data_IF_364422150651
#
_entry.id   IF_364422150651
#
_cell.length_a   1.000
_cell.length_b   1.000
_cell.length_c   1.000
_cell.angle_alpha   90.00
_cell.angle_beta   90.00
_cell.angle_gamma   90.00
#
_symmetry.space_group_name_H-M   'P 1'
#
loop_
_entity.id
_entity.type
_entity.pdbx_description
1 polymer ?
#
# COMPACT_ATOMS: atom_id res chain seq x y z
N UNK A 1 -9.05 -11.54 -15.89
CA UNK A 1 -8.60 -11.58 -15.16
C UNK A 1 -8.35 -10.72 -13.98
N UNK A 2 -8.87 -11.00 -12.83
CA UNK A 2 -8.62 -9.46 -11.67
C UNK A 2 -6.84 -9.74 -11.31
N UNK A 3 -6.24 -9.06 -11.33
CA UNK A 3 -4.81 -8.54 -11.02
C UNK A 3 -5.00 -8.66 -9.80
N UNK A 4 -4.06 -9.47 -8.91
CA UNK A 4 -3.19 -9.98 -7.59
C UNK A 4 -2.69 -8.51 -7.11
N UNK A 5 -3.38 -7.87 -6.27
CA UNK A 5 -2.64 -6.52 -5.88
C UNK A 5 -1.79 -6.91 -4.71
N UNK A 6 -1.66 -8.11 -4.14
CA UNK A 6 -0.96 -8.65 -2.72
C UNK A 6 0.07 -9.30 -2.95
N UNK A 7 1.22 -9.00 -2.07
CA UNK A 7 2.20 -9.37 -1.49
C UNK A 7 1.97 -10.52 -0.78
N UNK A 8 2.38 -11.88 -1.81
CA UNK A 8 1.93 -12.67 -0.74
C UNK A 8 2.54 -13.86 -0.06
N UNK A 9 2.07 -14.23 0.81
CA UNK A 9 2.86 -14.58 2.49
C UNK A 9 3.91 -15.71 1.53
N UNK A 10 4.99 -15.32 1.87
CA UNK A 10 6.50 -16.00 1.92
C UNK A 10 6.60 -17.52 2.19
N UNK A 11 5.78 -17.60 3.42
CA UNK A 11 5.55 -19.13 4.56
C UNK A 11 4.51 -19.27 3.83
N UNK A 12 3.80 -19.18 2.80
CA UNK A 12 2.47 -19.76 2.36
C UNK A 12 1.20 -19.23 2.74
N UNK A 13 0.28 -19.50 2.13
CA UNK A 13 -1.09 -19.19 3.02
C UNK A 13 -1.17 -19.59 4.39
N UNK A 14 -2.04 -19.43 5.48
CA UNK A 14 -2.66 -19.57 6.46
C UNK A 14 -4.29 -19.62 6.80
N UNK A 15 -4.99 -20.14 7.53
CA UNK A 15 -6.30 -19.78 8.02
C UNK A 15 -6.59 -18.33 7.99
N UNK A 16 -6.00 -17.59 8.32
CA UNK A 16 -6.04 -16.37 8.64
C UNK A 16 -5.65 -15.42 7.08
N UNK A 17 -4.78 -15.73 6.01
CA UNK A 17 -4.50 -15.45 5.14
C UNK A 17 -5.13 -15.76 4.11
N UNK A 18 -5.51 -16.98 3.57
CA UNK A 18 -6.36 -17.74 2.54
C UNK A 18 -7.58 -17.24 2.35
N UNK A 19 -7.79 -16.64 0.95
CA UNK A 19 -9.19 -15.82 0.26
C UNK A 19 -10.18 -16.57 1.14
N UNK A 20 -11.02 -15.79 1.01
CA UNK A 20 -12.66 -15.94 1.47
C UNK A 20 -13.55 -16.57 0.21
N UNK A 21 -14.28 -17.15 1.07
CA UNK A 21 -15.46 -17.91 0.27
C UNK A 21 -16.33 -16.52 -0.02
N UNK A 22 -17.24 -17.17 -1.22
CA UNK A 22 -18.49 -16.20 -1.53
C UNK A 22 -19.53 -16.30 0.37
N UNK A 23 -19.50 -17.25 0.77
CA UNK A 23 -20.20 -17.05 1.76
C UNK A 23 -19.95 -16.29 2.67
N UNK A 24 -18.38 -16.42 3.36
CA UNK A 24 -17.75 -15.74 4.45
C UNK A 24 -18.12 -14.42 3.83
N UNK A 25 -17.55 -14.04 2.87
CA UNK A 25 -17.79 -12.24 2.53
C UNK A 25 -19.05 -11.90 2.85
N UNK A 26 -20.02 -12.55 2.38
CA UNK A 26 -21.65 -12.21 2.50
C UNK A 26 -22.22 -12.35 3.88
N UNK A 27 -21.61 -13.19 4.80
CA UNK A 27 -21.70 -13.53 6.38
C UNK A 27 -21.35 -11.88 6.92
N UNK A 28 -20.03 -11.51 6.54
CA UNK A 28 -19.60 -10.35 6.98
C UNK A 28 -20.49 -8.72 6.42
N UNK A 29 -20.90 -9.20 5.43
CA UNK A 29 -21.38 -7.93 4.91
C UNK A 29 -22.73 -8.10 5.52
N UNK A 30 -23.62 -9.25 6.08
CA UNK A 30 -24.69 -9.31 7.27
C UNK A 30 -24.29 -8.54 7.82
N UNK A 31 -23.19 -8.78 8.95
CA UNK A 31 -22.83 -8.18 10.09
C UNK A 31 -22.51 -6.91 10.06
N UNK A 32 -22.01 -5.95 9.00
CA UNK A 32 -21.76 -5.00 8.64
C UNK A 32 -23.35 -3.49 8.12
N UNK A 33 -23.65 -4.53 7.90
CA UNK A 33 -25.21 -3.91 7.06
C UNK A 33 -24.97 -3.64 5.99
N UNK A 34 -23.65 -3.86 5.08
CA UNK A 34 -23.22 -3.17 3.61
C UNK A 34 -23.06 -4.14 3.15
N UNK A 35 -23.04 -4.19 1.47
CA UNK A 35 -22.17 -4.75 0.71
C UNK A 35 -21.07 -4.08 -0.07
N UNK A 36 -19.70 -5.35 0.14
CA UNK A 36 -18.35 -4.68 0.11
C UNK A 36 -19.21 -4.24 -1.64
N UNK A 37 -17.77 -3.23 -2.30
CA UNK A 37 -17.39 -3.00 -3.56
C UNK A 37 -17.23 -4.89 -4.46
N UNK A 38 -17.90 -5.04 -5.25
CA UNK A 38 -17.42 -6.05 -6.48
C UNK A 38 -15.71 -6.46 -6.47
N UNK A 39 -15.33 -5.50 -6.76
CA UNK A 39 -13.69 -5.68 -7.13
C UNK A 39 -12.94 -5.62 -5.91
N UNK A 40 -13.28 -5.34 -4.13
CA UNK A 40 -12.94 -5.52 -2.83
C UNK A 40 -12.99 -7.32 -3.08
N UNK A 41 -14.39 -7.86 -2.96
CA UNK A 41 -14.75 -9.10 -2.93
C UNK A 41 -13.73 -9.89 -3.98
N UNK A 42 -13.40 -9.26 -4.73
CA UNK A 42 -12.73 -10.64 -5.82
C UNK A 42 -11.17 -10.88 -5.59
N UNK A 43 -10.52 -9.24 -4.32
CA UNK A 43 -9.62 -9.51 -4.24
C UNK A 43 -9.53 -10.09 -2.79
N UNK A 44 -10.44 -10.08 -1.71
CA UNK A 44 -10.60 -10.72 -0.74
C UNK A 44 -11.06 -12.52 -0.63
N UNK A 45 -10.86 -13.17 -1.73
CA UNK A 45 -11.24 -14.07 -2.78
C UNK A 45 -9.21 -15.16 -3.30
N UNK A 46 -8.76 -13.97 -3.08
CA UNK A 46 -7.59 -14.56 -3.75
C UNK A 46 -6.83 -14.18 -2.39
N UNK A 47 -6.70 -13.34 -1.34
CA UNK A 47 -6.04 -13.28 -0.18
C UNK A 47 -7.16 -12.19 0.83
N UNK A 48 -7.17 -13.02 1.93
CA UNK A 48 -7.93 -12.40 2.87
C UNK A 48 -6.84 -11.46 3.46
N UNK A 49 -6.73 -10.57 3.38
CA UNK A 49 -6.01 -9.08 3.20
C UNK A 49 -4.61 -9.15 3.53
N UNK A 50 -3.59 -7.91 3.55
CA UNK A 50 -2.39 -8.20 3.87
C UNK A 50 -1.32 -6.92 3.11
N UNK A 51 -0.40 -7.55 2.50
CA UNK A 51 0.43 -6.18 2.51
C UNK A 51 0.20 -6.03 1.17
N UNK A 52 0.12 -4.56 0.72
CA UNK A 52 0.09 -5.01 -1.34
C UNK A 52 1.08 -4.10 -1.73
N UNK A 53 1.94 -4.39 -3.14
CA UNK A 53 2.72 -3.86 -3.72
C UNK A 53 2.96 -2.49 -3.89
N UNK A 54 1.52 -1.75 -4.01
CA UNK A 54 1.55 -0.36 -4.35
C UNK A 54 0.91 0.08 -3.22
N UNK A 55 1.62 1.40 -2.30
CA UNK A 55 1.23 1.13 -0.86
C UNK A 55 1.41 3.02 -0.71
N UNK A 56 1.23 3.95 -2.18
CA UNK A 56 1.02 4.99 -1.90
C UNK A 56 -0.06 5.55 -3.15
N UNK A 57 -0.92 6.48 -2.86
CA UNK A 57 -2.04 7.03 -3.71
C UNK A 57 -1.92 8.45 -4.15
N UNK A 58 -2.16 8.41 -5.80
CA UNK A 58 -2.30 9.46 -6.35
C UNK A 58 -3.12 10.19 -6.02
N UNK A 59 -3.52 11.41 -5.58
CA UNK A 59 -4.74 12.06 -5.83
C UNK A 59 -4.39 13.75 -5.42
N UNK A 60 -5.07 14.34 -5.68
CA UNK A 60 -4.94 15.86 -6.57
C UNK A 60 -3.79 16.54 -7.10
N UNK A 61 -3.31 15.45 -7.83
CA UNK A 61 -1.36 15.72 -8.56
C UNK A 61 -0.32 15.84 -7.56
N UNK A 62 -0.68 15.32 -6.15
CA UNK A 62 0.41 14.26 -4.86
C UNK A 62 0.43 12.87 -5.28
N UNK A 63 1.64 13.05 -4.50
CA UNK A 63 1.81 11.19 -4.32
C UNK A 63 2.02 11.19 -2.79
N UNK A 64 0.55 10.43 -1.87
CA UNK A 64 0.65 10.54 -0.57
C UNK A 64 1.37 8.97 -0.31
N UNK A 65 1.97 9.00 0.14
CA UNK A 65 2.35 7.39 1.51
C UNK A 65 0.81 6.99 2.19
N UNK A 66 0.26 5.87 1.90
CA UNK A 66 -0.88 5.60 2.11
C UNK A 66 -0.74 4.36 3.04
N UNK A 67 -0.16 3.04 2.24
CA UNK A 67 -0.60 1.80 3.32
C UNK A 67 1.04 1.31 3.48
N UNK A 68 1.61 2.32 4.91
CA UNK A 68 3.17 2.25 4.83
C UNK A 68 3.64 1.90 6.25
N UNK A 69 4.55 1.38 6.66
CA UNK A 69 5.17 1.14 8.38
C UNK A 69 4.02 0.23 8.80
N UNK A 70 4.04 -1.06 8.12
CA UNK A 70 3.49 -2.25 8.41
C UNK A 70 1.80 -2.16 7.92
N UNK A 71 1.19 -1.48 7.29
CA UNK A 71 0.11 -1.04 7.11
C UNK A 71 -0.59 -1.94 5.73
N UNK A 72 -1.38 -2.52 6.60
CA UNK A 72 -2.49 -3.69 5.16
C UNK A 72 -3.84 -3.39 4.86
N UNK A 73 -4.27 -4.23 4.18
CA UNK A 73 -5.52 -3.92 4.20
C UNK A 73 -6.15 -5.32 4.63
N UNK A 74 -7.31 -4.68 5.63
CA UNK A 74 -7.53 -5.78 6.70
C UNK A 74 -7.99 -7.11 6.59
N UNK A 75 -8.15 -8.03 7.35
CA UNK A 75 -8.56 -9.39 7.04
C UNK A 75 -10.19 -9.56 7.49
N UNK A 76 -10.82 -10.02 6.81
CA UNK A 76 -12.29 -10.03 7.09
C UNK A 76 -12.23 -11.56 8.33
N UNK A 77 -12.39 -11.43 9.41
CA UNK A 77 -12.19 -11.91 10.15
C UNK A 77 -14.09 -12.15 11.07
N UNK A 78 -14.47 -13.41 11.29
CA UNK A 78 -15.73 -14.14 11.81
C UNK A 78 -15.99 -13.33 12.78
N UNK A 79 -15.39 -13.40 13.72
CA UNK A 79 -15.89 -12.97 15.19
C UNK A 79 -14.42 -11.90 15.82
N UNK A 80 -15.12 -10.91 16.95
CA UNK A 80 -13.99 -9.70 17.04
C UNK A 80 -13.71 -9.08 16.89
N UNK A 81 -12.68 -7.61 16.86
CA UNK A 81 -12.58 -6.52 16.42
C UNK A 81 -13.39 -5.56 15.92
N UNK A 82 -12.94 -4.33 16.08
CA UNK A 82 -13.44 -3.32 16.06
C UNK A 82 -13.61 -3.49 14.04
N UNK A 83 -15.48 -3.24 13.38
CA UNK A 83 -15.79 -3.26 12.59
C UNK A 83 -16.08 -1.79 11.91
N UNK A 84 -16.31 -1.05 12.05
CA UNK A 84 -16.63 0.71 12.11
C UNK A 84 -15.93 1.03 12.69
N UNK A 85 -15.58 2.39 12.21
CA UNK A 85 -15.55 3.71 12.79
C UNK A 85 -15.53 4.05 14.24
N UNK A 86 -17.08 3.91 14.65
CA UNK A 86 -17.37 4.08 15.71
C UNK A 86 -16.73 3.34 16.78
N UNK A 87 -17.04 1.91 16.53
CA UNK A 87 -16.20 1.28 17.54
C UNK A 87 -14.83 1.52 18.04
N UNK A 88 -13.80 2.09 17.39
CA UNK A 88 -12.35 2.37 17.59
C UNK A 88 -12.82 4.05 18.23
N UNK A 89 -13.71 4.99 17.89
CA UNK A 89 -13.41 6.10 18.56
C UNK A 89 -14.42 6.46 19.69
N UNK A 90 -15.37 5.13 20.09
CA UNK A 90 -15.79 5.08 21.34
C UNK A 90 -15.01 4.34 22.42
N UNK A 91 -13.91 4.10 22.45
CA UNK A 91 -12.53 3.47 22.82
C UNK A 91 -11.92 5.08 23.84
N UNK A 92 -12.03 5.95 22.89
CA UNK A 92 -11.11 7.18 23.12
C UNK A 92 -12.07 8.26 23.95
N UNK A 93 -13.13 8.38 22.80
CA UNK A 93 -14.33 9.42 23.18
C UNK A 93 -15.18 8.93 23.93
N UNK A 94 -16.13 9.41 24.79
CA UNK A 94 -17.13 9.25 25.13
C UNK A 94 -18.41 9.58 24.15
N UNK A 95 -19.87 8.85 24.40
CA UNK A 95 -20.63 9.14 22.87
C UNK A 95 -21.24 10.78 23.04
N UNK A 96 -21.23 11.04 24.12
CA UNK A 96 -21.95 12.56 23.92
C UNK A 96 -20.86 13.58 23.18
N UNK A 97 -19.67 13.14 23.28
CA UNK A 97 -18.38 14.13 22.92
C UNK A 97 -18.60 13.73 21.30
N UNK A 98 -18.49 12.07 21.05
CA UNK A 98 -18.52 11.68 19.78
C UNK A 98 -19.85 12.35 18.93
N UNK A 99 -21.04 12.50 19.55
CA UNK A 99 -22.13 13.07 18.92
C UNK A 99 -22.36 14.37 18.68
N UNK A 100 -21.35 14.91 19.19
CA UNK A 100 -20.76 16.39 19.39
C UNK A 100 -19.54 16.92 18.45
N UNK A 101 -19.24 15.71 17.85
CA UNK A 101 -17.81 16.13 17.43
C UNK A 101 -17.51 16.74 15.93
N UNK A 102 -18.57 17.10 15.31
CA UNK A 102 -18.45 17.14 14.18
C UNK A 102 -19.73 18.47 13.62
N UNK A 103 -19.74 19.35 12.63
CA UNK A 103 -20.75 20.35 12.34
C UNK A 103 -21.36 20.03 11.39
N UNK A 104 -21.96 18.43 10.57
CA UNK A 104 -22.35 17.78 9.93
C UNK A 104 -23.81 17.70 10.54
N UNK A 105 -25.41 18.57 9.72
CA UNK A 105 -26.33 18.06 10.19
C UNK A 105 -26.76 16.39 10.36
N UNK A 106 -26.48 15.51 9.40
CA UNK A 106 -26.10 14.54 9.50
C UNK A 106 -25.09 13.57 9.97
N UNK A 107 -25.33 12.49 10.68
CA UNK A 107 -23.97 11.91 11.15
C UNK A 107 -24.36 10.66 11.70
N UNK A 108 -23.61 9.38 10.63
CA UNK A 108 -24.35 8.03 11.01
C UNK A 108 -22.64 6.91 10.98
N UNK A 109 -21.52 7.24 11.91
CA UNK A 109 -20.19 6.20 12.16
C UNK A 109 -20.89 4.84 11.62
N UNK A 110 -21.78 4.50 11.49
CA UNK A 110 -22.19 3.25 11.72
C UNK A 110 -21.99 2.57 10.40
N UNK A 111 -21.72 3.29 9.06
CA UNK A 111 -21.67 3.83 7.63
C UNK A 111 -20.31 3.52 7.79
N UNK A 112 -19.47 3.74 8.68
CA UNK A 112 -17.99 3.71 7.94
C UNK A 112 -17.44 2.02 8.72
N UNK A 113 -18.00 0.94 7.70
CA UNK A 113 -16.95 -0.08 7.76
C UNK A 113 -15.18 -0.24 7.81
N UNK A 114 -14.50 -0.30 8.78
CA UNK A 114 -12.89 -0.51 8.15
C UNK A 114 -12.55 -1.06 7.16
N UNK A 115 -12.03 -0.61 6.43
CA UNK A 115 -11.09 -0.80 5.32
C UNK A 115 -9.86 -1.90 5.60
N UNK A 116 -9.12 -0.47 6.64
CA UNK A 116 -8.10 -0.82 7.24
C UNK A 116 -7.55 0.29 8.44
N UNK A 117 -7.01 -0.66 9.50
CA UNK A 117 -6.27 -0.11 10.59
C UNK A 117 -4.88 0.67 10.64
N UNK A 118 -4.52 0.52 9.01
CA UNK A 118 -3.42 1.26 8.77
C UNK A 118 -2.09 1.16 9.79
N UNK A 119 -1.74 2.07 11.18
CA UNK A 119 -0.65 2.38 11.57
C UNK A 119 -1.43 2.11 13.15
N UNK A 120 -2.75 2.29 13.30
CA UNK A 120 -3.58 2.81 14.30
C UNK A 120 -3.65 4.22 14.93
N UNK A 121 -3.05 4.68 14.29
CA UNK A 121 -3.40 6.25 14.22
C UNK A 121 -4.16 6.45 13.20
N UNK A 122 -4.26 6.22 12.16
CA UNK A 122 -4.91 6.58 11.07
C UNK A 122 -5.84 5.08 10.87
N UNK A 123 -7.10 5.49 9.41
CA UNK A 123 -8.07 4.61 9.64
C UNK A 123 -8.32 4.81 8.03
N UNK A 124 -8.68 3.67 7.82
CA UNK A 124 -9.08 3.78 5.84
C UNK A 124 -10.21 2.87 6.24
N UNK A 125 -11.48 3.81 5.60
CA UNK A 125 -12.97 3.27 5.92
C UNK A 125 -13.43 2.77 4.61
N UNK A 126 -14.67 2.17 4.31
CA UNK A 126 -15.26 2.38 3.18
C UNK A 126 -16.81 3.47 3.91
N UNK A 127 -16.75 4.31 2.87
CA UNK A 127 -18.00 5.12 3.30
C UNK A 127 -18.98 5.27 2.78
N UNK A 128 -20.25 4.68 2.81
CA UNK A 128 -21.68 4.44 2.32
C UNK A 128 -22.50 5.66 2.61
N UNK A 129 -21.96 7.08 3.17
CA UNK A 129 -22.68 8.20 3.39
C UNK A 129 -22.63 8.13 4.88
N UNK A 130 -21.59 8.50 5.59
CA UNK A 130 -21.92 8.80 7.02
C UNK A 130 -22.07 9.92 7.27
N UNK A 131 -21.92 11.47 6.27
CA UNK A 131 -22.16 12.63 6.43
C UNK A 131 -23.63 13.23 5.80
N UNK A 132 -24.17 12.06 5.16
CA UNK A 132 -25.59 12.42 4.45
C UNK A 132 -26.32 11.42 4.89
N UNK A 133 -28.01 12.05 4.66
CA UNK A 133 -29.14 11.21 5.27
C UNK A 133 -29.51 10.38 4.56
N UNK A 134 -28.89 9.82 3.39
CA UNK A 134 -29.15 8.75 2.71
C UNK A 134 -27.99 7.83 2.38
N UNK A 135 -27.89 6.41 2.69
CA UNK A 135 -26.85 5.61 2.63
C UNK A 135 -26.63 5.82 1.07
N UNK A 136 -25.48 5.64 0.52
CA UNK A 136 -25.23 5.28 -0.52
C UNK A 136 -25.14 4.08 -0.96
N UNK A 137 -25.56 3.07 -2.19
CA UNK A 137 -25.35 1.63 -2.42
C UNK A 137 -23.72 1.33 -2.76
N UNK A 138 -22.80 1.88 -3.23
CA UNK A 138 -21.37 2.04 -3.97
C UNK A 138 -21.01 3.15 -2.74
N UNK A 139 -20.24 2.48 -1.75
CA UNK A 139 -18.88 3.25 -0.53
C UNK A 139 -18.10 4.13 -1.54
N UNK A 140 -17.69 5.40 -1.69
CA UNK A 140 -16.56 5.99 -1.22
C UNK A 140 -15.52 5.54 -0.36
N UNK A 141 -14.17 5.82 -0.41
CA UNK A 141 -13.07 5.04 0.48
C UNK A 141 -12.44 6.75 1.14
N UNK A 142 -12.58 6.61 2.41
CA UNK A 142 -11.68 7.86 3.72
C UNK A 142 -11.31 7.52 4.02
N UNK A 143 -9.64 8.01 4.19
CA UNK A 143 -8.70 7.76 5.38
C UNK A 143 -8.93 9.26 6.24
N UNK A 144 -8.59 8.55 7.29
CA UNK A 144 -9.52 9.78 8.56
C UNK A 144 -7.72 9.64 9.64
N UNK A 145 -7.34 10.47 10.37
CA UNK A 145 -6.47 10.87 11.12
C UNK A 145 -7.19 10.72 12.39
N UNK A 146 -6.48 9.92 13.46
CA UNK A 146 -7.28 9.82 15.05
C UNK A 146 -6.60 10.88 16.00
N UNK A 147 -5.08 10.68 15.94
CA UNK A 147 -4.34 10.88 17.14
C UNK A 147 -4.11 12.50 17.23
N UNK A 148 -4.19 12.73 15.87
CA UNK A 148 -3.87 14.78 15.89
C UNK A 148 -4.97 15.96 16.02
N UNK A 149 -6.39 14.73 15.46
CA UNK A 149 -7.23 15.50 15.75
C UNK A 149 -7.82 15.68 16.17
N UNK A 150 -8.29 17.84 16.18
CA UNK A 150 -9.02 18.02 17.53
C UNK A 150 -10.37 18.06 17.91
N UNK A 151 -11.27 16.74 17.25
CA UNK A 151 -12.66 16.63 17.92
C UNK A 151 -12.19 15.02 17.57
N UNK A 152 -11.00 14.39 17.74
CA UNK A 152 -10.58 12.71 18.24
C UNK A 152 -10.55 11.49 16.65
N UNK A 153 -11.14 12.73 15.22
CA UNK A 153 -10.74 12.33 14.01
C UNK A 153 -11.11 13.52 13.30
N UNK A 154 -10.39 13.11 11.82
CA UNK A 154 -10.30 14.23 11.05
C UNK A 154 -9.80 13.32 9.38
N UNK A 155 -11.29 14.06 8.69
CA UNK A 155 -11.44 12.96 6.96
C UNK A 155 -9.43 14.27 6.83
N UNK A 156 -8.56 12.91 6.02
CA UNK A 156 -7.72 13.48 5.10
C UNK A 156 -7.56 13.41 3.83
N UNK A 157 -8.32 12.64 3.48
CA UNK A 157 -8.58 12.42 1.62
C UNK A 157 -9.75 11.08 1.66
N UNK A 158 -10.35 11.57 0.44
CA UNK A 158 -11.53 10.82 0.03
C UNK A 158 -11.15 10.35 -1.61
N UNK A 159 -11.73 9.25 -1.95
CA UNK A 159 -11.80 9.13 -3.61
C UNK A 159 -12.96 8.33 -3.41
N UNK A 160 -13.37 8.35 -4.98
CA UNK A 160 -14.51 7.74 -5.48
C UNK A 160 -15.04 6.52 -5.40
N UNK A 161 -14.31 5.06 -4.99
CA UNK A 161 -14.44 4.23 -5.22
C UNK A 161 -13.33 3.12 -4.29
N UNK A 162 -13.54 1.75 -4.08
CA UNK A 162 -12.43 1.12 -3.90
C UNK A 162 -12.01 0.61 -5.17
N UNK A 163 -12.49 0.81 -6.50
CA UNK A 163 -11.73 0.83 -7.70
C UNK A 163 -10.97 1.82 -7.63
N UNK A 164 -11.34 2.76 -7.84
CA UNK A 164 -10.46 4.33 -7.55
C UNK A 164 -9.62 4.62 -6.87
N UNK A 165 -9.38 3.98 -5.85
CA UNK A 165 -8.35 3.55 -4.52
C UNK A 165 -7.23 2.86 -5.46
N UNK A 166 -7.70 1.57 -6.00
CA UNK A 166 -6.58 0.49 -6.01
C UNK A 166 -5.98 1.18 -7.96
N UNK A 167 -6.67 1.95 -8.78
CA UNK A 167 -6.04 2.26 -10.04
C UNK A 167 -5.14 3.78 -9.84
N UNK A 168 -5.28 3.93 -8.53
CA UNK A 168 -4.58 5.27 -7.91
C UNK A 168 -3.35 4.95 -7.74
N UNK A 169 -3.01 3.45 -6.69
CA UNK A 169 -2.03 3.62 -5.74
C UNK A 169 -0.89 3.13 -7.05
N UNK A 170 0.08 3.39 -6.11
CA UNK A 170 1.51 3.58 -7.13
C UNK A 170 2.36 2.76 -5.99
N UNK A 171 3.66 2.23 -7.13
CA UNK A 171 4.87 1.51 -6.26
C UNK A 171 5.81 2.60 -5.96
N UNK A 172 5.43 3.50 -4.55
CA UNK A 172 6.33 4.43 -4.17
C UNK A 172 6.54 4.49 -2.74
N UNK A 173 7.27 5.13 -1.82
CA UNK A 173 7.95 5.19 -0.56
C UNK A 173 8.72 4.24 0.09
N UNK A 174 8.68 4.05 1.60
CA UNK A 174 9.36 3.86 2.51
C UNK A 174 9.68 2.38 1.91
N UNK A 175 8.52 1.49 1.67
CA UNK A 175 8.60 0.15 1.65
C UNK A 175 8.67 -0.13 -0.12
N UNK A 176 8.85 0.26 -0.91
CA UNK A 176 8.80 0.35 -2.33
C UNK A 176 9.87 1.19 -3.23
N UNK A 177 11.23 0.89 -2.49
CA UNK A 177 12.42 1.31 -2.92
C UNK A 177 13.42 0.75 -4.17
N UNK A 178 12.92 -0.71 -4.27
CA UNK A 178 13.39 -1.66 -5.29
C UNK A 178 13.24 -1.52 -6.45
N UNK A 179 13.66 -1.68 -7.50
CA UNK A 179 13.75 -1.73 -8.46
C UNK A 179 13.64 -3.67 -8.46
N UNK A 180 12.36 -3.99 -9.10
CA UNK A 180 12.24 -5.86 -9.72
C UNK A 180 12.09 -5.97 -11.28
N UNK A 181 13.39 -6.72 -11.70
CA UNK A 181 13.43 -6.97 -13.11
C UNK A 181 13.05 -8.84 -12.62
N UNK A 182 12.47 -9.12 -13.70
CA UNK A 182 11.86 -10.74 -14.01
C UNK A 182 12.82 -11.57 -14.67
N UNK A 183 13.41 -12.48 -14.52
CA UNK A 183 14.61 -13.40 -15.43
C UNK A 183 13.61 -14.53 -16.04
N UNK A 184 13.50 -14.89 -16.92
CA UNK A 184 13.04 -16.10 -17.57
C UNK A 184 14.03 -16.74 -18.29
N UNK A 185 14.49 -17.91 -17.82
CA UNK A 185 15.68 -18.52 -17.73
C UNK A 185 15.22 -20.44 -17.06
N UNK A 186 16.10 -21.45 -18.01
CA UNK A 186 15.35 -22.83 -17.66
C UNK A 186 16.92 -22.95 -16.89
N UNK A 187 18.31 -22.09 -16.62
CA UNK A 187 19.26 -22.24 -15.98
C UNK A 187 19.33 -22.32 -14.88
N UNK A 188 19.79 -23.32 -13.55
CA UNK A 188 19.72 -23.27 -12.37
C UNK A 188 20.19 -21.55 -11.94
N UNK A 189 19.69 -21.19 -10.99
CA UNK A 189 20.55 -19.65 -10.38
C UNK A 189 21.48 -19.26 -10.01
N UNK A 190 22.67 -20.59 -9.88
CA UNK A 190 23.72 -20.36 -9.60
C UNK A 190 24.94 -19.98 -11.21
N UNK A 191 24.05 -20.23 -12.19
CA UNK A 191 24.60 -20.18 -13.23
C UNK A 191 24.51 -18.50 -13.86
N UNK A 192 22.83 -18.08 -13.58
CA UNK A 192 22.30 -16.45 -12.98
C UNK A 192 23.73 -15.80 -12.69
N UNK A 193 23.49 -16.35 -11.54
CA UNK A 193 24.75 -15.88 -10.47
C UNK A 193 25.83 -15.49 -11.10
N UNK A 194 26.59 -16.82 -11.39
CA UNK A 194 27.32 -16.50 -12.40
C UNK A 194 28.05 -15.82 -13.40
N UNK A 195 26.85 -15.62 -14.18
CA UNK A 195 26.86 -14.43 -15.17
C UNK A 195 27.04 -13.17 -14.83
N UNK A 196 26.19 -12.62 -13.56
CA UNK A 196 26.07 -11.62 -13.10
C UNK A 196 27.68 -11.24 -12.69
N UNK A 197 28.48 -12.42 -11.90
CA UNK A 197 29.47 -11.83 -11.22
C UNK A 197 30.53 -11.89 -12.18
N UNK A 198 30.71 -12.69 -13.70
CA UNK A 198 31.34 -12.45 -14.28
C UNK A 198 31.48 -10.92 -15.43
N UNK A 199 30.05 -10.71 -15.29
CA UNK A 199 29.44 -9.54 -16.23
C UNK A 199 30.06 -8.48 -15.20
N UNK A 200 29.96 -8.24 -14.15
CA UNK A 200 30.31 -7.10 -13.66
C UNK A 200 31.44 -7.31 -12.59
N UNK A 201 32.61 -8.09 -12.90
CA UNK A 201 33.37 -8.34 -11.60
C UNK A 201 32.71 -8.44 -9.89
N UNK A 202 31.75 -9.45 -9.72
CA UNK A 202 31.27 -9.46 -8.68
C UNK A 202 31.43 -10.49 -8.13
N UNK A 203 31.37 -10.78 -6.32
CA UNK A 203 31.16 -12.35 -5.77
C UNK A 203 30.03 -11.64 -4.98
N UNK A 204 29.01 -12.43 -5.59
CA UNK A 204 27.40 -12.54 -5.01
C UNK A 204 27.80 -13.64 -4.29
N UNK A 205 27.18 -13.46 -2.67
CA UNK A 205 27.59 -14.25 -1.56
C UNK A 205 25.92 -15.12 -1.56
N UNK A 206 26.06 -16.57 -1.68
CA UNK A 206 24.76 -17.01 -1.71
C UNK A 206 24.33 -17.13 0.12
N UNK A 207 23.13 -17.52 0.09
CA UNK A 207 22.30 -16.78 1.06
C UNK A 207 21.39 -18.14 1.23
N UNK A 208 21.11 -18.78 2.09
CA UNK A 208 19.92 -19.93 2.64
C UNK A 208 19.01 -19.21 3.83
N UNK A 209 19.18 -17.75 3.91
CA UNK A 209 18.42 -17.11 5.45
C UNK A 209 16.89 -16.78 5.01
N UNK A 210 15.75 -16.67 5.59
CA UNK A 210 14.45 -16.54 5.32
C UNK A 210 14.44 -15.06 5.46
N UNK A 211 15.28 -14.12 5.72
CA UNK A 211 15.48 -12.95 5.81
C UNK A 211 14.30 -11.86 6.22
N UNK A 212 14.28 -12.74 7.41
CA UNK A 212 13.29 -12.38 8.58
C UNK A 212 11.71 -13.10 7.99
N UNK A 213 11.82 -13.14 7.13
CA UNK A 213 10.74 -14.49 6.45
C UNK A 213 10.06 -13.77 5.24
N UNK A 214 10.61 -12.83 4.64
CA UNK A 214 10.47 -12.59 3.62
C UNK A 214 11.15 -12.95 2.28
N UNK A 215 12.28 -13.92 2.39
CA UNK A 215 13.05 -14.46 1.60
C UNK A 215 12.80 -16.09 2.15
N UNK A 216 11.68 -16.80 1.56
CA UNK A 216 11.38 -18.43 2.07
C UNK A 216 11.69 -18.75 0.30
N UNK A 217 13.14 -18.98 0.51
CA UNK A 217 13.69 -19.40 -0.72
C UNK A 217 14.78 -20.56 -0.26
N UNK A 218 15.18 -21.98 -1.52
CA UNK A 218 16.32 -22.89 -0.96
C UNK A 218 17.75 -21.84 -0.80
N UNK A 219 17.97 -21.20 -1.79
CA UNK A 219 18.71 -20.54 -2.30
C UNK A 219 18.50 -18.91 -2.65
N UNK A 220 19.21 -18.22 -2.16
CA UNK A 220 19.23 -16.94 -3.19
C UNK A 220 20.52 -16.30 -2.87
N UNK A 221 20.95 -15.12 -4.11
CA UNK A 221 21.81 -14.30 -4.05
C UNK A 221 22.12 -12.77 -3.79
N UNK A 222 22.93 -12.36 -3.07
CA UNK A 222 23.37 -11.00 -2.81
C UNK A 222 24.95 -10.53 -3.07
N UNK A 223 24.49 -9.16 -3.41
CA UNK A 223 26.23 -8.26 -3.41
C UNK A 223 25.77 -7.00 -3.91
N UNK A 224 27.15 -6.39 -3.23
CA UNK A 224 26.99 -5.06 -3.79
C UNK A 224 27.67 -4.27 -5.26
N UNK A 225 26.65 -3.65 -5.78
CA UNK A 225 27.36 -3.21 -7.61
C UNK A 225 27.65 -1.87 -7.22
N UNK A 226 29.03 -1.72 -7.46
CA UNK A 226 29.53 -0.67 -7.40
C UNK A 226 28.97 -0.03 -9.08
N UNK A 227 28.21 1.31 -8.82
CA UNK A 227 28.04 1.95 -10.15
C UNK A 227 28.58 3.55 -10.28
N UNK A 228 29.02 3.76 -9.75
CA UNK A 228 30.17 5.07 -9.84
C UNK A 228 30.25 5.41 -8.14
N UNK A 229 31.45 5.92 -8.20
CA UNK A 229 32.11 6.93 -6.81
C UNK A 229 30.88 7.22 -5.86
N UNK A 230 29.79 7.81 -6.31
CA UNK A 230 28.46 8.28 -5.05
C UNK A 230 27.33 7.10 -5.10
N UNK A 231 27.05 6.27 -6.09
CA UNK A 231 26.00 5.55 -6.69
C UNK A 231 26.59 3.91 -6.23
N UNK A 232 25.74 3.05 -5.52
CA UNK A 232 25.65 1.57 -6.16
C UNK A 232 24.52 1.28 -5.54
N UNK A 233 24.32 -0.39 -5.71
CA UNK A 233 22.76 -1.21 -5.39
C UNK A 233 23.58 -2.05 -5.48
N UNK A 234 22.38 -3.08 -4.16
CA UNK A 234 22.43 -3.57 -3.36
C UNK A 234 21.47 -4.87 -4.41
N UNK A 235 21.78 -6.08 -5.08
CA UNK A 235 21.35 -6.56 -6.02
C UNK A 235 21.18 -7.83 -4.61
N UNK A 236 19.66 -8.35 -4.80
CA UNK A 236 19.20 -9.55 -4.80
C UNK A 236 18.69 -10.48 -5.66
N UNK A 237 19.36 -11.66 -6.15
CA UNK A 237 18.42 -12.71 -7.50
C UNK A 237 17.99 -13.51 -6.74
N UNK A 238 16.39 -13.95 -6.68
CA UNK A 238 16.15 -14.71 -5.63
C UNK A 238 15.12 -15.33 -6.71
N UNK A 239 15.02 -17.12 -6.49
CA UNK A 239 13.46 -17.18 -6.95
C UNK A 239 12.30 -16.63 -7.49
N UNK A 240 11.29 -16.42 -8.35
CA UNK A 240 9.98 -15.98 -7.73
C UNK A 240 9.15 -16.79 -7.29
N UNK A 241 9.40 -18.07 -6.99
CA UNK A 241 8.29 -19.26 -6.39
C UNK A 241 9.06 -19.17 -5.07
N UNK A 242 8.33 -19.16 -4.23
CA UNK A 242 8.61 -19.46 -2.72
C UNK A 242 8.57 -21.03 -2.30
N UNK A 243 9.52 -21.75 -1.35
CA UNK A 243 8.96 -23.01 -0.59
C UNK A 243 8.09 -23.50 -0.63
N UNK A 244 7.04 -22.68 -0.12
CA UNK A 244 5.39 -23.08 0.18
C UNK A 244 4.91 -22.59 -1.18
N UNK A 245 5.22 -22.64 -2.21
CA UNK A 245 4.50 -22.67 -3.86
C UNK A 245 3.95 -21.42 -3.90
N UNK A 246 3.48 -20.29 -2.97
CA UNK A 246 3.53 -19.26 -2.84
C UNK A 246 4.64 -18.11 -4.05
N UNK A 247 4.20 -16.73 -4.66
CA UNK A 247 4.99 -16.45 -5.71
C UNK A 247 5.57 -15.00 -4.97
N UNK A 248 6.75 -14.33 -5.23
CA UNK A 248 6.97 -13.12 -4.65
C UNK A 248 6.02 -11.75 -5.95
N UNK A 249 6.12 -12.50 -7.40
CA UNK A 249 5.37 -11.96 -8.20
C UNK A 249 4.71 -12.57 -8.77
N UNK A 250 3.16 -12.81 -7.90
CA UNK A 250 1.99 -13.84 -8.60
C UNK A 250 1.69 -13.39 -10.42
N UNK A 251 1.59 -12.15 -10.53
CA UNK A 251 1.00 -12.15 -11.78
C UNK A 251 1.84 -12.30 -12.89
N UNK A 252 3.23 -12.74 -12.72
CA UNK A 252 4.28 -12.85 -13.04
C UNK A 252 5.09 -14.03 -13.57
N UNK A 253 4.45 -14.76 -12.71
CA UNK A 253 4.81 -16.67 -12.72
C UNK A 253 5.68 -17.11 -13.72
N UNK A 254 5.58 -16.70 -15.03
CA UNK A 254 6.52 -17.60 -16.34
C UNK A 254 8.19 -16.82 -15.64
N UNK A 255 8.19 -15.83 -15.16
CA UNK A 255 9.68 -15.33 -14.68
C UNK A 255 9.99 -16.87 -13.62
N UNK A 256 11.18 -17.49 -13.86
CA UNK A 256 11.62 -18.05 -12.88
C UNK A 256 12.34 -17.23 -11.66
N UNK A 257 13.11 -15.73 -11.66
CA UNK A 257 14.02 -15.77 -10.77
C UNK A 257 13.78 -14.37 -11.12
N UNK A 258 13.89 -13.22 -10.09
CA UNK A 258 13.66 -11.62 -9.64
C UNK A 258 14.82 -11.42 -9.36
N UNK A 259 15.52 -10.61 -9.99
CA UNK A 259 16.74 -9.56 -9.38
C UNK A 259 15.98 -8.35 -8.97
N UNK A 260 16.11 -8.09 -7.37
CA UNK A 260 16.17 -6.84 -6.82
C UNK A 260 16.95 -6.15 -6.59
N UNK A 261 17.42 -4.85 -6.66
CA UNK A 261 17.69 -3.93 -7.43
C UNK A 261 17.32 -2.53 -6.29
N UNK A 262 18.22 -2.47 -4.54
CA UNK A 262 17.74 -1.34 -3.74
C UNK A 262 18.90 -0.69 -3.95
N UNK A 263 18.65 0.68 -4.81
CA UNK A 263 19.96 1.59 -4.70
C UNK A 263 20.36 2.43 -3.53
N UNK A 264 21.67 2.86 -3.66
CA UNK A 264 22.47 3.12 -2.65
C UNK A 264 23.08 4.65 -2.50
N UNK A 265 22.53 5.75 -2.82
CA UNK A 265 23.47 6.85 -2.67
C UNK A 265 24.31 7.58 -1.50
N UNK A 266 25.68 7.55 -1.61
CA UNK A 266 26.40 8.27 -0.55
C UNK A 266 26.16 8.27 0.73
N UNK A 267 25.06 7.97 1.34
CA UNK A 267 25.04 8.27 2.98
C UNK A 267 23.15 7.78 3.50
N UNK A 268 23.26 7.22 4.13
CA UNK A 268 21.65 6.20 4.89
C UNK A 268 20.50 6.97 4.06
N UNK A 269 20.28 7.37 3.28
CA UNK A 269 18.36 8.29 2.91
C UNK A 269 17.83 7.26 1.69
N UNK A 270 17.14 6.81 2.61
CA UNK A 270 15.83 5.69 1.46
C UNK A 270 15.08 6.38 0.68
N UNK A 271 15.03 7.41 0.03
CA UNK A 271 14.41 8.68 -0.66
C UNK A 271 14.59 8.37 -2.33
N UNK A 272 15.66 7.87 -2.94
CA UNK A 272 16.33 8.32 -3.73
C UNK A 272 16.09 7.03 -4.94
N UNK A 273 15.42 6.22 -4.73
CA UNK A 273 15.08 5.10 -6.17
C UNK A 273 13.65 5.43 -6.68
N UNK A 274 13.99 6.12 -7.59
CA UNK A 274 12.85 6.42 -8.11
C UNK A 274 12.57 6.09 -10.05
N UNK A 275 11.92 6.35 -10.43
CA UNK A 275 11.56 5.63 -12.19
C UNK A 275 12.63 7.00 -13.11
N UNK A 276 13.26 7.96 -12.16
CA UNK A 276 14.10 8.61 -13.14
C UNK A 276 15.97 8.04 -13.32
N UNK A 277 16.02 7.23 -12.43
CA UNK A 277 16.72 6.51 -12.46
C UNK A 277 16.56 5.02 -13.40
N UNK A 278 15.78 4.84 -13.70
CA UNK A 278 15.98 3.58 -14.38
C UNK A 278 16.41 3.52 -16.08
N UNK A 279 16.35 4.71 -16.41
CA UNK A 279 17.59 4.43 -17.97
C UNK A 279 19.11 4.12 -17.50
N UNK A 280 19.44 4.76 -16.51
CA UNK A 280 20.77 4.74 -15.92
C UNK A 280 20.71 3.30 -15.46
N UNK A 281 20.24 2.80 -14.39
CA UNK A 281 19.97 0.77 -13.90
C UNK A 281 20.21 0.37 -15.21
N UNK A 282 18.74 0.92 -16.58
CA UNK A 282 18.96 -0.46 -17.58
C UNK A 282 19.72 -0.59 -18.18
N UNK A 283 20.59 1.35 -18.95
CA UNK A 283 21.71 0.71 -19.55
C UNK A 283 22.59 0.35 -18.22
N UNK A 284 23.17 0.74 -16.84
CA UNK A 284 24.53 -0.37 -16.52
C UNK A 284 24.31 -1.59 -16.72
N UNK A 285 23.03 -2.01 -16.59
CA UNK A 285 23.10 -3.59 -17.00
C UNK A 285 22.84 -4.23 -18.01
N UNK A 286 22.85 -3.87 -19.07
CA UNK A 286 22.71 -4.12 -20.41
C UNK A 286 23.76 -5.45 -20.79
N UNK A 287 25.14 -5.41 -20.00
CA UNK A 287 25.77 -6.35 -20.49
C UNK A 287 25.29 -7.86 -20.01
N UNK A 288 24.40 -7.81 -18.97
CA UNK A 288 23.78 -8.84 -18.22
C UNK A 288 22.29 -9.06 -19.10
N UNK A 289 21.75 -8.15 -19.23
CA UNK A 289 20.38 -7.92 -19.62
C UNK A 289 20.53 -8.55 -21.08
N UNK A 290 21.57 -8.34 -22.07
CA UNK A 290 21.47 -8.51 -23.25
C UNK A 290 21.03 -9.96 -23.58
N UNK A 291 21.37 -11.00 -22.21
CA UNK A 291 21.93 -12.12 -22.39
C UNK A 291 20.81 -13.30 -22.02
N UNK A 292 19.67 -12.49 -21.39
CA UNK A 292 18.60 -12.84 -20.57
C UNK A 292 17.13 -12.61 -21.14
N UNK A 293 16.26 -13.49 -21.04
CA UNK A 293 14.99 -13.18 -21.28
C UNK A 293 14.47 -12.10 -19.85
N UNK A 294 13.90 -10.53 -20.14
CA UNK A 294 13.56 -10.15 -19.32
C UNK A 294 12.88 -9.17 -19.07
N UNK A 295 11.88 -8.42 -17.80
CA UNK A 295 11.04 -7.48 -17.93
C UNK A 295 11.18 -6.96 -16.72
N UNK A 296 10.82 -5.40 -16.83
CA UNK A 296 10.58 -4.73 -15.68
C UNK A 296 9.00 -4.89 -14.54
N UNK A 297 9.63 -5.41 -13.72
CA UNK A 297 7.78 -6.54 -12.74
C UNK A 297 7.42 -4.96 -12.08
N UNK A 298 8.34 -3.55 -11.45
CA UNK A 298 8.17 -3.07 -10.53
C UNK A 298 9.26 -2.10 -9.98
N UNK A 299 8.35 -0.94 -10.34
CA UNK A 299 9.78 0.07 -10.90
C UNK A 299 9.54 1.37 -9.86
N UNK A 300 9.85 1.67 -8.28
CA UNK A 300 8.75 2.67 -7.94
C UNK A 300 9.03 3.84 -8.52
N UNK A 301 7.89 4.59 -8.06
CA UNK A 301 7.53 5.45 -8.73
C UNK A 301 8.40 7.08 -8.72
N UNK A 302 8.44 8.10 -9.07
CA UNK A 302 9.14 9.18 -8.91
C UNK A 302 7.94 10.20 -8.74
N UNK A 303 7.55 11.07 -7.72
CA UNK A 303 6.33 12.29 -7.01
C UNK A 303 6.84 13.01 -8.50
N UNK A 304 7.80 13.72 -9.13
CA UNK A 304 7.87 14.49 -9.57
C UNK A 304 8.01 14.14 -11.13
N UNK A 305 7.53 13.10 -11.70
CA UNK A 305 7.92 12.59 -12.77
C UNK A 305 6.50 13.09 -13.84
N UNK A 306 6.28 14.17 -14.78
CA UNK A 306 5.49 14.66 -15.11
C UNK A 306 4.53 14.11 -15.98
N UNK A 307 5.89 13.43 -16.90
CA UNK A 307 5.30 12.18 -17.99
C UNK A 307 4.32 11.06 -17.54
N UNK A 308 4.75 10.66 -16.85
CA UNK A 308 4.44 9.64 -15.97
C UNK A 308 2.81 9.66 -15.37
N UNK A 309 2.99 10.58 -14.74
CA UNK A 309 1.96 11.57 -14.47
C UNK A 309 0.78 11.69 -15.34
N UNK A 310 1.34 12.07 -16.23
CA UNK A 310 0.39 12.72 -17.60
C UNK A 310 0.02 10.99 -18.42
N UNK A 311 0.92 10.47 -18.18
CA UNK A 311 0.38 8.83 -19.01
C UNK A 311 -0.79 8.64 -18.03
N UNK A 312 -0.53 8.51 -16.82
CA UNK A 312 -1.54 7.63 -15.46
C UNK A 312 -3.01 8.86 -15.66
N UNK A 313 -2.73 10.04 -15.75
CA UNK A 313 -4.01 10.97 -16.16
C UNK A 313 -4.51 10.21 -17.24
N UNK A 314 -3.75 10.08 -18.70
CA UNK A 314 -4.65 9.31 -19.74
C UNK A 314 -5.34 8.61 -19.69
N UNK A 315 -4.61 7.06 -19.05
CA UNK A 315 -5.32 6.10 -18.61
C UNK A 315 -6.52 5.97 -17.86
N UNK A 316 -6.73 7.45 -17.01
CA UNK A 316 -7.82 7.26 -16.41
C UNK A 316 -9.34 8.32 -17.18
N UNK A 317 -9.15 9.06 -18.14
CA UNK A 317 -9.61 9.76 -18.78
C UNK A 317 -10.58 8.81 -20.09
N UNK A 318 -9.98 7.82 -20.16
CA UNK A 318 -10.33 6.60 -20.83
C UNK A 318 -11.53 6.03 -20.27
N UNK A 319 -11.26 5.35 -18.98
CA UNK A 319 -12.52 5.43 -18.29
C UNK A 319 -13.52 6.19 -17.72
N UNK A 320 -13.03 7.37 -17.21
CA UNK A 320 -14.42 8.48 -17.06
C UNK A 320 -15.18 8.62 -18.41
N UNK A 321 -15.27 8.28 -19.56
CA UNK A 321 -16.36 8.62 -20.79
C UNK A 321 -17.44 7.48 -20.69
N UNK A 322 -18.06 7.51 -19.01
CA UNK A 322 -19.71 7.11 -18.88
C UNK A 322 -19.88 7.12 -17.64
N UNK A 323 -20.31 8.53 -17.55
CA UNK A 323 -21.52 8.54 -16.19
C UNK A 323 -21.09 10.02 -15.63
N UNK A 324 -21.27 10.88 -16.37
CA UNK A 324 -21.52 12.41 -15.75
C UNK A 324 -22.57 12.45 -14.68
N UNK A 325 -22.55 12.35 -13.61
CA UNK A 325 -23.14 12.83 -12.39
C UNK A 325 -21.69 13.69 -11.36
N UNK A 326 -22.94 14.70 -11.65
CA UNK A 326 -22.30 16.16 -11.05
C UNK A 326 -21.86 15.97 -9.32
N UNK A 327 -20.86 15.90 -9.24
CA UNK A 327 -20.43 16.32 -7.32
C UNK A 327 -21.00 16.91 -7.07
N UNK A 328 -21.91 17.94 -5.98
CA UNK A 328 -21.83 19.02 -4.87
C UNK A 328 -20.65 19.53 -4.42
N UNK A 329 -21.06 20.87 -4.76
CA UNK A 329 -20.05 21.61 -4.25
C UNK A 329 -19.73 21.68 -2.65
N UNK A 330 -18.56 21.18 -2.38
CA UNK A 330 -18.03 21.27 -1.13
C UNK A 330 -17.51 22.61 -0.24
N UNK A 331 -17.99 23.78 0.27
CA UNK A 331 -17.66 24.70 1.01
C UNK A 331 -16.82 25.83 0.98
N UNK A 332 -18.10 26.68 1.96
CA UNK A 332 -17.74 28.33 1.64
C UNK A 332 -15.99 28.60 1.74
N UNK A 333 -14.93 29.39 1.64
CA UNK A 333 -13.91 29.79 1.80
C UNK A 333 -14.63 31.05 2.88
N UNK A 334 -14.30 31.21 4.10
CA UNK A 334 -14.36 32.27 5.46
C UNK A 334 -13.01 32.80 5.76
N UNK A 335 -12.96 34.05 5.20
CA UNK A 335 -11.47 34.95 5.34
C UNK A 335 -11.42 35.21 6.72
N UNK A 336 -10.28 35.64 6.81
CA UNK A 336 -9.71 35.82 8.03
C UNK A 336 -10.37 37.50 8.75
N UNK A 337 -9.79 37.20 10.66
CA UNK A 337 -9.64 38.28 11.05
C UNK A 337 -9.25 38.20 12.36
N UNK A 338 -8.55 39.28 13.10
CA UNK A 338 -7.14 39.08 13.85
C UNK A 338 -8.03 38.92 15.30
N UNK A 339 -6.45 38.52 15.79
CA UNK A 339 -5.49 38.72 17.27
C UNK A 339 -7.29 38.54 18.32
N UNK A 340 -6.76 37.75 19.43
CA UNK A 340 -6.29 37.99 20.69
C UNK A 340 -6.13 37.04 21.89
N UNK A 341 -5.42 37.67 22.69
CA UNK A 341 -3.97 36.80 23.38
C UNK A 341 -5.31 36.52 24.63
N UNK A 342 -5.02 35.50 25.24
CA UNK A 342 -4.68 35.26 26.74
C UNK A 342 -4.15 34.21 27.03
N UNK A 343 -3.39 33.96 27.87
CA UNK A 343 -2.68 33.19 29.22
C UNK A 343 -3.75 31.19 29.07
N UNK A 344 -2.99 30.54 29.14
CA UNK A 344 -2.02 29.71 30.18
C UNK A 344 -3.12 29.03 31.26
N UNK A 345 -3.57 27.72 30.96
CA UNK A 345 -3.06 26.95 32.07
C UNK A 345 -4.10 25.35 32.02
N UNK A 346 -3.46 24.61 31.55
CA UNK A 346 -3.57 22.79 32.65
C UNK A 346 -3.29 21.62 31.68
N UNK A 347 -2.52 20.57 32.29
CA UNK A 347 -1.91 19.40 32.00
C UNK A 347 -1.51 19.41 31.11
N UNK A 348 -0.14 19.03 31.27
CA UNK A 348 0.60 17.95 30.36
C UNK A 348 0.30 16.83 30.18
N UNK A 349 -0.76 15.97 29.35
CA UNK A 349 -0.98 14.67 29.37
C UNK A 349 -0.83 13.63 28.40
N UNK A 350 0.29 14.10 27.41
CA UNK A 350 0.74 13.33 26.93
C UNK A 350 2.33 12.33 26.72
N UNK A 351 1.46 11.05 27.56
CA UNK A 351 2.44 10.07 27.53
C UNK A 351 1.78 9.09 26.59
N UNK A 352 2.56 8.95 25.43
CA UNK A 352 2.22 7.51 24.81
C UNK A 352 1.88 6.57 24.57
N UNK A 353 0.47 5.92 24.82
CA UNK A 353 0.20 4.66 25.44
C UNK A 353 -0.01 3.75 24.89
N UNK A 354 0.86 3.50 23.47
CA UNK A 354 0.89 2.44 22.75
C UNK A 354 1.65 1.27 23.38
N UNK A 355 2.60 1.11 24.85
CA UNK A 355 2.80 0.38 25.42
C UNK A 355 1.89 -0.91 25.64
N UNK A 356 0.72 -0.58 26.39
CA UNK A 356 -0.38 -1.34 26.93
C UNK A 356 -1.02 -2.20 25.73
N UNK A 357 -1.20 -1.97 24.12
CA UNK A 357 -1.83 -3.03 22.99
C UNK A 357 -0.90 -3.62 22.75
N UNK A 358 0.18 -4.52 23.28
CA UNK A 358 1.17 -5.42 22.81
C UNK A 358 1.39 -6.08 24.04
N UNK A 359 0.53 -6.60 24.92
CA UNK A 359 1.17 -7.12 26.34
C UNK A 359 -0.20 -8.16 26.39
#
# INVERSE_FOLDING_TARGET
MTEDIWKQPAKGFTDKSIGRTEEQIVQKETEIGFKFPSLYREHMKIQNGGYLWKSALIHNGDVNELLFNGSTIDQIINHGGYKILKDVLLEYMDKEELESSTESEFINLERLPILSHMDGHTMLCFDYGYNVESAYEIPQIVHFELECADNGYEEKLRVKSYDDLINKLVYYGYESTSFFIGLKSDEPIEQIAGIINKTFDLELEQKTNDGYGWYNFEKWYYGELKINSKLSAHLRITPNKFQSKTFLFQNNKDFNYVLDIDLRIGVESFQDNSNYLKSIIEEFLQPFLSKQNWDFLQIPYHKENPEEIEKLKKSFEFKEKSNDEKLPPTMYKSNGGESDKTNDNTSNKSRSWWKRLWS
#
